data_IF_994103264272
#
_entry.id   IF_994103264272
#
_cell.length_a   1.000
_cell.length_b   1.000
_cell.length_c   1.000
_cell.angle_alpha   90.00
_cell.angle_beta   90.00
_cell.angle_gamma   90.00
#
_symmetry.space_group_name_H-M   'P 1'
#
loop_
_entity.id
_entity.type
_entity.pdbx_description
1 polymer ?
#
# COMPACT_ATOMS: atom_id res chain seq x y z
N UNK A 1 37.79 -3.74 1.87
CA UNK A 1 36.44 -5.02 1.69
C UNK A 1 34.99 -3.79 1.68
N UNK A 2 34.54 -3.73 0.56
CA UNK A 2 33.39 -3.16 0.76
C UNK A 2 32.39 -4.75 1.01
N UNK A 3 31.83 -4.36 2.38
CA UNK A 3 30.97 -5.85 2.22
C UNK A 3 29.54 -5.95 1.52
N UNK A 4 29.44 -7.16 1.28
CA UNK A 4 28.66 -7.37 -0.12
C UNK A 4 26.90 -6.84 0.96
N UNK A 5 26.89 -6.97 1.96
CA UNK A 5 26.08 -6.44 2.78
C UNK A 5 25.14 -5.17 2.08
N UNK A 6 26.17 -4.14 1.79
CA UNK A 6 25.48 -2.97 1.15
C UNK A 6 24.77 -3.12 -0.25
N UNK A 7 25.07 -4.05 -0.56
CA UNK A 7 24.54 -4.24 -2.44
C UNK A 7 23.21 -4.72 -2.43
N UNK A 8 22.76 -5.63 -1.37
CA UNK A 8 21.54 -5.88 -1.34
C UNK A 8 20.57 -4.98 -0.26
N UNK A 9 20.73 -3.50 0.33
CA UNK A 9 20.23 -2.52 0.92
C UNK A 9 19.62 -2.06 0.26
N UNK A 10 19.82 -2.10 -1.14
CA UNK A 10 19.55 -0.81 -2.27
C UNK A 10 18.60 -1.05 -3.32
N UNK A 11 18.76 -2.44 -3.66
CA UNK A 11 18.17 -3.23 -4.38
C UNK A 11 16.04 -3.35 -4.46
N UNK A 12 15.79 -2.84 -3.71
CA UNK A 12 14.32 -3.42 -3.01
C UNK A 12 13.72 -1.83 -2.46
N UNK A 13 12.87 -1.35 -2.94
CA UNK A 13 11.94 0.31 -2.07
C UNK A 13 11.33 -0.80 -0.99
N UNK A 14 11.57 0.02 0.14
CA UNK A 14 10.63 -0.10 1.08
C UNK A 14 9.64 0.61 1.17
N UNK A 15 8.21 -0.15 1.63
CA UNK A 15 6.77 0.46 1.40
C UNK A 15 6.59 0.42 3.36
N UNK A 16 6.08 1.58 3.68
CA UNK A 16 5.23 2.08 5.22
C UNK A 16 4.16 2.38 5.27
N UNK A 17 2.72 1.96 5.98
CA UNK A 17 1.80 3.12 5.88
C UNK A 17 1.92 3.45 7.77
N UNK A 18 0.91 4.53 7.68
CA UNK A 18 1.16 5.29 8.77
C UNK A 18 -0.79 5.61 8.40
N UNK A 19 -1.59 5.78 9.40
CA UNK A 19 -2.54 6.43 9.14
C UNK A 19 -3.81 7.47 10.22
N UNK A 20 -4.17 8.25 9.61
CA UNK A 20 -4.71 9.31 11.02
C UNK A 20 -6.09 9.67 10.41
N UNK A 21 -7.20 9.95 11.39
CA UNK A 21 -8.19 11.31 10.86
C UNK A 21 -8.57 12.07 10.32
N UNK A 22 -9.42 12.63 9.64
CA UNK A 22 -8.86 14.04 9.39
C UNK A 22 -10.18 15.00 10.50
N UNK A 23 -11.19 14.36 10.72
CA UNK A 23 -11.80 15.03 11.82
C UNK A 23 -11.78 14.46 13.36
N UNK A 24 -12.28 15.40 14.29
CA UNK A 24 -12.19 15.46 15.50
C UNK A 24 -13.64 14.22 15.64
N UNK A 25 -13.61 13.22 16.78
CA UNK A 25 -14.20 12.23 17.03
C UNK A 25 -14.14 11.54 15.86
N UNK A 26 -13.83 11.46 15.41
CA UNK A 26 -13.53 10.34 14.31
C UNK A 26 -12.84 9.14 14.70
N UNK A 27 -13.59 7.91 14.74
CA UNK A 27 -12.44 6.45 15.16
C UNK A 27 -12.52 5.58 13.95
N UNK A 28 -11.38 4.90 13.66
CA UNK A 28 -11.03 3.89 12.54
C UNK A 28 -10.71 2.49 13.62
N UNK A 29 -11.05 1.47 13.28
CA UNK A 29 -10.68 0.29 13.19
C UNK A 29 -10.21 -0.50 12.17
N UNK A 30 -8.73 -0.35 11.57
CA UNK A 30 -8.55 -1.53 10.73
C UNK A 30 -8.22 -2.89 10.76
N UNK A 31 -8.48 -3.51 9.87
CA UNK A 31 -8.37 -5.07 10.28
C UNK A 31 -7.33 -5.66 9.62
N UNK A 32 -7.48 -5.15 8.18
CA UNK A 32 -6.65 -5.16 6.83
C UNK A 32 -6.43 -4.44 6.39
N UNK A 33 -5.15 -4.64 5.42
CA UNK A 33 -4.57 -3.58 4.28
C UNK A 33 -4.54 -4.48 3.19
N UNK A 34 -4.50 -4.31 1.86
CA UNK A 34 -4.22 -4.83 0.71
C UNK A 34 -4.06 -3.94 0.00
N UNK A 35 -2.55 -4.14 -0.98
CA UNK A 35 -2.35 -3.82 -2.31
C UNK A 35 -2.26 -4.24 -3.53
N UNK A 36 -3.51 -4.30 -4.17
CA UNK A 36 -3.67 -5.03 -5.74
C UNK A 36 -3.01 -4.25 -6.60
N UNK A 37 -3.20 -5.48 -7.59
CA UNK A 37 -2.34 -5.35 -8.88
C UNK A 37 -1.15 -4.62 -8.75
N UNK A 38 0.19 -5.48 -7.92
CA UNK A 38 1.53 -5.37 -7.87
C UNK A 38 2.23 -6.59 -8.27
N UNK A 39 3.02 -6.15 -8.87
CA UNK A 39 4.14 -7.10 -9.85
C UNK A 39 4.89 -7.70 -8.39
N UNK A 40 4.75 -8.82 -8.01
CA UNK A 40 6.00 -9.49 -7.12
C UNK A 40 7.06 -10.68 -7.51
N UNK A 41 7.20 -10.43 -8.65
CA UNK A 41 8.33 -11.42 -9.32
C UNK A 41 9.30 -10.58 -10.08
N UNK A 42 10.10 -10.54 -10.42
CA UNK A 42 11.80 -10.07 -11.44
C UNK A 42 12.64 -11.03 -10.90
N UNK A 43 13.89 -10.51 -11.71
CA UNK A 43 14.89 -10.84 -12.06
C UNK A 43 16.11 -9.55 -11.93
N UNK A 44 16.72 -9.76 -10.96
CA UNK A 44 17.55 -8.54 -10.55
C UNK A 44 19.24 -9.13 -11.13
N UNK A 45 19.81 -7.92 -11.90
CA UNK A 45 20.88 -8.27 -12.52
C UNK A 45 22.03 -7.70 -12.20
N UNK A 46 22.89 -8.05 -11.12
CA UNK A 46 24.22 -7.48 -10.71
C UNK A 46 25.09 -6.53 -11.60
N UNK A 47 25.44 -5.91 -11.23
CA UNK A 47 26.15 -4.56 -11.72
C UNK A 47 27.43 -5.48 -12.03
N UNK A 48 28.03 -5.07 -13.43
CA UNK A 48 29.57 -5.99 -13.58
C UNK A 48 30.41 -5.16 -13.03
N UNK A 49 30.67 -4.12 -12.06
CA UNK A 49 31.45 -3.65 -11.55
C UNK A 49 31.22 -3.63 -10.26
N UNK A 50 31.77 -3.39 -8.95
CA UNK A 50 31.40 -3.29 -7.51
C UNK A 50 30.51 -1.86 -7.14
N UNK A 51 31.09 -1.08 -8.00
CA UNK A 51 30.66 0.75 -8.09
C UNK A 51 29.18 0.74 -9.07
N UNK A 52 29.16 -0.31 -9.93
CA UNK A 52 28.57 0.20 -10.73
C UNK A 52 26.33 -0.18 -10.32
N UNK A 53 25.66 -0.11 -11.27
CA UNK A 53 24.27 -0.08 -10.76
C UNK A 53 23.59 -1.27 -11.10
N UNK A 54 23.07 -1.80 -10.64
CA UNK A 54 22.64 -3.60 -11.23
C UNK A 54 20.82 -2.81 -11.54
N UNK A 55 20.17 -4.07 -12.44
CA UNK A 55 18.92 -3.40 -12.78
C UNK A 55 18.37 -4.43 -12.83
N UNK A 56 16.75 -3.94 -12.65
CA UNK A 56 15.28 -4.91 -12.22
C UNK A 56 15.15 -5.29 -13.72
N UNK A 57 14.33 -6.43 -14.34
CA UNK A 57 13.66 -6.80 -15.46
C UNK A 57 11.97 -7.22 -14.36
N UNK A 58 11.66 -6.67 -14.06
CA UNK A 58 10.15 -6.55 -13.54
C UNK A 58 9.02 -7.59 -14.15
N UNK A 59 8.74 -8.75 -13.59
CA UNK A 59 8.38 -9.83 -14.38
C UNK A 59 6.83 -9.77 -14.80
N UNK A 60 5.84 -10.69 -15.70
CA UNK A 60 4.68 -10.25 -15.87
C UNK A 60 3.81 -10.23 -14.62
N UNK A 61 2.83 -9.94 -14.95
CA UNK A 61 1.56 -9.94 -13.88
C UNK A 61 1.52 -11.41 -13.72
N UNK A 62 1.29 -11.74 -12.18
CA UNK A 62 0.79 -13.14 -11.70
C UNK A 62 -0.79 -13.49 -12.92
N UNK A 63 -0.31 -15.01 -13.34
CA UNK A 63 -1.67 -15.31 -14.25
C UNK A 63 -2.87 -16.21 -13.36
N UNK A 64 -3.33 -15.17 -12.60
CA UNK A 64 -4.61 -15.34 -11.32
C UNK A 64 -5.34 -14.29 -12.48
N UNK A 65 -6.27 -14.91 -12.75
CA UNK A 65 -7.49 -14.56 -13.76
C UNK A 65 -8.58 -13.52 -13.39
N UNK A 66 -8.03 -12.91 -12.42
CA UNK A 66 -9.58 -12.52 -11.62
C UNK A 66 -9.10 -11.52 -10.69
N UNK A 67 -7.78 -10.48 -11.13
CA UNK A 67 -7.08 -9.65 -10.30
C UNK A 67 -6.17 -10.16 -9.89
N UNK A 68 -4.71 -9.23 -10.31
CA UNK A 68 -3.18 -9.13 -10.41
C UNK A 68 -3.02 -9.62 -8.57
N UNK A 69 -1.46 -9.85 -8.85
CA UNK A 69 -1.11 -9.99 -7.38
C UNK A 69 -1.29 -8.99 -6.59
N UNK A 70 -1.71 -9.45 -5.16
CA UNK A 70 -1.84 -8.01 -4.16
C UNK A 70 -0.49 -8.71 -3.09
N UNK A 71 -0.34 -7.80 -2.28
CA UNK A 71 0.56 -7.31 -1.04
C UNK A 71 -0.18 -7.30 -0.10
N UNK A 72 0.31 -7.77 1.22
CA UNK A 72 -0.70 -7.36 2.58
C UNK A 72 0.43 -6.74 3.22
N UNK A 73 -0.67 -5.71 3.63
CA UNK A 73 0.35 -4.49 4.93
C UNK A 73 -0.01 -5.20 6.03
N UNK A 74 -1.13 -5.33 6.25
CA UNK A 74 -1.54 -5.48 7.57
C UNK A 74 -2.91 -6.75 7.52
N UNK A 75 -3.02 -7.92 8.13
CA UNK A 75 -3.91 -8.56 8.35
C UNK A 75 -4.41 -9.04 9.96
N UNK A 76 -5.56 -9.22 10.06
CA UNK A 76 -6.14 -9.69 10.97
C UNK A 76 -5.48 -8.77 12.51
N UNK A 77 -5.21 -7.30 12.06
CA UNK A 77 -4.67 -6.64 12.98
C UNK A 77 -6.14 -5.69 13.62
N UNK A 78 -6.29 -5.31 14.65
CA UNK A 78 -7.47 -4.42 15.25
C UNK A 78 -6.33 -2.98 15.58
N UNK A 79 -6.04 -2.26 14.71
CA UNK A 79 -5.59 -0.78 14.92
C UNK A 79 -6.34 0.01 14.96
N UNK A 80 -6.31 0.77 15.72
CA UNK A 80 -7.10 2.10 16.25
C UNK A 80 -6.33 3.10 15.78
N UNK A 81 -6.88 3.86 15.23
CA UNK A 81 -6.81 5.50 14.29
C UNK A 81 -7.99 6.26 14.82
N UNK A 82 -7.39 7.19 16.16
CA UNK A 82 -8.40 8.00 16.81
C UNK A 82 -7.56 9.61 16.60
N UNK A 83 -6.08 9.44 16.12
CA UNK A 83 -5.76 10.80 16.14
C UNK A 83 -6.34 11.55 14.63
N UNK A 84 -6.85 12.97 14.68
CA UNK A 84 -6.43 13.69 13.41
C UNK A 84 -4.84 14.82 13.18
N UNK A 85 -4.45 14.72 14.60
CA UNK A 85 -3.04 15.35 14.33
C UNK A 85 -1.76 14.65 14.14
N UNK A 86 -1.94 13.36 14.94
CA UNK A 86 -0.75 12.51 15.34
C UNK A 86 -1.31 11.07 14.45
N UNK A 87 -0.44 10.93 13.24
CA UNK A 87 -0.83 9.41 12.49
C UNK A 87 0.17 8.11 13.50
N UNK A 88 -0.59 7.49 13.16
CA UNK A 88 -0.72 6.06 13.67
C UNK A 88 -0.08 5.32 12.84
N UNK A 89 0.90 4.54 13.50
CA UNK A 89 1.75 3.37 13.17
C UNK A 89 1.00 2.12 12.35
N UNK A 90 0.94 2.16 11.19
CA UNK A 90 0.38 0.76 11.12
C UNK A 90 1.33 -0.43 10.18
N UNK A 91 2.86 -0.06 9.54
CA UNK A 91 3.94 -0.98 9.37
C UNK A 91 4.58 -0.32 9.39
N UNK A 92 4.84 0.96 9.89
CA UNK A 92 6.60 0.65 10.06
C UNK A 92 7.72 -0.05 11.39
N UNK A 93 7.25 -0.46 12.19
CA UNK A 93 7.64 -1.59 12.75
C UNK A 93 8.05 -2.75 11.84
N UNK A 94 7.60 -3.63 10.49
CA UNK A 94 6.89 -4.15 10.03
C UNK A 94 7.25 -3.90 8.00
N UNK A 95 8.07 -3.05 7.41
CA UNK A 95 7.92 -2.57 6.49
C UNK A 95 8.38 -3.49 5.38
N UNK A 96 7.50 -3.16 4.45
CA UNK A 96 7.34 -3.89 3.54
C UNK A 96 8.69 -3.92 2.38
N UNK A 97 9.09 -5.15 1.71
CA UNK A 97 10.32 -4.86 0.80
C UNK A 97 9.85 -5.23 -0.42
N UNK A 98 9.26 -4.57 -1.52
CA UNK A 98 8.77 -4.81 -2.57
C UNK A 98 9.61 -4.24 -4.09
N UNK A 99 9.72 -4.88 -4.66
CA UNK A 99 10.54 -4.64 -6.39
C UNK A 99 10.23 -3.13 -6.67
N UNK A 100 11.33 -2.50 -7.43
CA UNK A 100 10.71 -1.43 -7.59
C UNK A 100 10.02 -1.28 -8.93
N UNK A 101 8.95 -0.71 -8.61
CA UNK A 101 8.07 -0.88 -10.12
C UNK A 101 7.24 0.85 -10.30
N UNK A 102 6.52 0.91 -11.02
CA UNK A 102 5.79 1.90 -11.61
C UNK A 102 4.11 1.80 -11.33
N UNK A 103 3.26 1.67 -10.42
CA UNK A 103 2.11 1.72 -10.40
C UNK A 103 1.26 2.63 -10.59
N UNK A 104 0.52 1.98 -11.59
CA UNK A 104 -0.78 2.84 -12.38
C UNK A 104 -2.05 3.22 -11.06
N UNK A 105 -2.57 3.93 -10.65
CA UNK A 105 -3.52 4.45 -9.96
C UNK A 105 -4.55 4.04 -10.66
N UNK A 106 -5.81 3.06 -10.05
CA UNK A 106 -6.72 3.03 -10.53
C UNK A 106 -7.57 4.14 -10.90
N UNK A 107 -8.48 4.01 -11.93
CA UNK A 107 -9.27 5.25 -12.24
C UNK A 107 -10.68 4.86 -12.01
N UNK A 108 -11.43 5.57 -11.17
CA UNK A 108 -12.37 5.39 -10.56
C UNK A 108 -13.34 5.99 -11.43
N UNK A 109 -14.67 4.99 -12.55
CA UNK A 109 -15.58 5.65 -13.25
C UNK A 109 -16.69 6.22 -12.63
N UNK A 110 -17.59 7.07 -13.08
CA UNK A 110 -18.70 7.08 -12.30
C UNK A 110 -19.62 6.17 -12.02
N UNK A 111 -19.43 4.83 -12.89
CA UNK A 111 -20.42 3.83 -12.55
C UNK A 111 -19.43 2.81 -11.76
N UNK A 112 -18.31 2.82 -11.39
CA UNK A 112 -17.39 1.80 -9.97
C UNK A 112 -18.15 1.55 -9.24
N UNK A 113 -18.69 0.60 -8.96
CA UNK A 113 -19.36 -0.32 -7.91
C UNK A 113 -17.87 -1.08 -7.30
N UNK A 114 -17.96 -1.20 -6.16
CA UNK A 114 -16.67 -2.36 -5.59
C UNK A 114 -16.35 -3.30 -6.73
N UNK A 115 -17.38 -3.85 -7.33
CA UNK A 115 -17.61 -5.61 -8.12
C UNK A 115 -16.50 -5.10 -9.14
N UNK A 116 -17.29 -3.66 -9.71
CA UNK A 116 -16.27 -3.43 -11.38
C UNK A 116 -14.90 -3.51 -11.26
N UNK A 117 -14.33 -3.04 -10.18
CA UNK A 117 -12.96 -2.85 -9.41
C UNK A 117 -11.90 -3.92 -10.18
N UNK A 118 -12.84 -4.97 -9.42
CA UNK A 118 -12.20 -6.32 -9.77
C UNK A 118 -11.78 -7.00 -10.95
N UNK A 119 -12.95 -6.09 -12.01
CA UNK A 119 -13.22 -6.84 -13.21
C UNK A 119 -12.39 -5.53 -14.30
N UNK A 120 -12.63 -4.60 -14.00
CA UNK A 120 -11.67 -3.26 -14.96
C UNK A 120 -10.46 -3.37 -14.82
N UNK A 121 -9.61 -4.50 -14.32
CA UNK A 121 -8.68 -4.14 -14.01
C UNK A 121 -7.51 -4.50 -14.92
N UNK A 122 -7.28 -3.62 -15.81
CA UNK A 122 -6.36 -3.41 -16.56
C UNK A 122 -5.28 -3.08 -15.60
N UNK A 123 -4.78 -4.37 -14.84
CA UNK A 123 -3.52 -3.49 -13.64
C UNK A 123 -3.53 -2.51 -13.21
N UNK A 124 -4.77 -1.86 -12.69
CA UNK A 124 -4.43 -0.38 -11.89
C UNK A 124 -4.46 -0.71 -10.66
N UNK A 125 -4.04 -0.36 -9.63
CA UNK A 125 -3.28 -0.38 -8.73
C UNK A 125 -4.10 0.22 -7.63
N UNK A 126 -4.70 -0.15 -6.48
CA UNK A 126 -5.93 0.12 -5.43
C UNK A 126 -5.10 -0.45 -4.31
N UNK A 127 -5.58 0.12 -3.01
CA UNK A 127 -5.39 -0.39 -1.66
C UNK A 127 -6.87 -1.24 -1.51
N UNK A 128 -7.37 -1.72 -0.66
CA UNK A 128 -8.17 -2.54 -0.07
C UNK A 128 -8.05 -2.47 1.58
N UNK A 129 -8.63 -1.68 2.10
CA UNK A 129 -9.07 -1.56 3.61
C UNK A 129 -10.29 -1.95 3.92
N UNK A 130 -9.80 -3.21 4.58
CA UNK A 130 -11.22 -3.55 6.07
C UNK A 130 -11.15 -2.79 6.94
N UNK A 131 -12.41 -2.16 7.48
CA UNK A 131 -12.55 -1.46 8.29
C UNK A 131 -13.74 -1.05 9.30
N UNK A 132 -13.56 -0.39 10.50
CA UNK A 132 -14.79 0.40 10.63
C UNK A 132 -14.87 2.04 10.70
N UNK A 133 -15.12 2.27 10.92
CA UNK A 133 -15.66 4.03 10.76
C UNK A 133 -16.77 4.54 11.56
N UNK A 134 -16.13 5.24 12.59
CA UNK A 134 -17.32 5.67 13.24
C UNK A 134 -17.04 7.55 13.62
N UNK A 135 -18.20 8.22 13.35
CA UNK A 135 -17.85 9.62 13.61
C UNK A 135 -18.91 9.84 14.79
N UNK A 136 -18.27 10.40 16.51
CA UNK A 136 -19.30 10.65 17.34
C UNK A 136 -20.00 9.36 17.63
N UNK A 137 -19.47 8.58 17.54
CA UNK A 137 -20.55 7.01 18.24
C UNK A 137 -21.20 6.14 17.11
N UNK A 138 -21.64 7.63 15.72
CA UNK A 138 -22.30 6.52 14.60
C UNK A 138 -21.69 5.65 13.91
N UNK A 139 -21.58 4.72 13.54
CA UNK A 139 -21.09 4.13 12.22
C UNK A 139 -21.95 4.88 10.91
N UNK A 140 -20.30 5.02 10.03
CA UNK A 140 -20.29 5.31 8.84
C UNK A 140 -20.02 3.97 7.92
N UNK A 141 -19.30 2.93 8.73
CA UNK A 141 -18.90 1.82 7.89
C UNK A 141 -18.91 0.92 8.74
N UNK A 142 -19.11 -0.31 8.48
CA UNK A 142 -19.35 -1.04 9.69
C UNK A 142 -20.27 -1.23 10.37
N UNK A 143 -20.12 -2.12 11.65
CA UNK A 143 -21.06 -2.25 12.68
C UNK A 143 -20.40 -2.36 14.19
N UNK A 144 -21.16 -3.09 14.96
CA UNK A 144 -20.41 -3.18 15.92
C UNK A 144 -19.44 -4.68 15.90
N UNK A 145 -20.55 -5.29 15.07
CA UNK A 145 -19.91 -6.73 14.77
C UNK A 145 -19.37 -7.06 13.50
N UNK A 146 -19.84 -6.29 12.53
CA UNK A 146 -18.98 -6.32 11.52
C UNK A 146 -17.87 -5.32 10.96
N UNK A 147 -17.15 -6.17 9.92
CA UNK A 147 -16.46 -4.73 8.83
C UNK A 147 -16.58 -4.34 7.61
N UNK A 148 -16.62 -3.61 7.04
CA UNK A 148 -16.80 -3.27 5.82
C UNK A 148 -15.76 -2.81 4.94
N UNK A 149 -15.30 -2.33 3.74
CA UNK A 149 -14.10 -2.34 3.34
C UNK A 149 -14.26 -1.17 2.43
N UNK A 150 -13.37 -0.65 2.29
CA UNK A 150 -13.49 0.74 1.32
C UNK A 150 -11.96 0.02 0.02
N UNK A 151 -12.19 0.71 -0.85
CA UNK A 151 -11.03 0.41 -2.19
C UNK A 151 -10.64 2.05 -2.59
N UNK A 152 -9.47 2.50 -2.42
CA UNK A 152 -9.00 3.80 -2.69
C UNK A 152 -7.48 3.25 -4.17
N UNK A 153 -7.86 4.38 -4.70
CA UNK A 153 -6.66 3.96 -6.30
C UNK A 153 -5.12 4.90 -5.46
N UNK A 154 -4.41 3.91 -5.73
CA UNK A 154 -3.42 3.87 -5.28
C UNK A 154 -1.99 3.75 -6.84
N UNK A 155 -1.14 5.26 -6.77
CA UNK A 155 -0.20 4.95 -7.73
C UNK A 155 0.80 5.81 -7.41
N UNK A 156 1.99 4.81 -7.40
CA UNK A 156 3.30 5.78 -7.58
C UNK A 156 4.46 4.95 -7.91
N UNK A 157 5.37 5.43 -8.16
CA UNK A 157 6.66 5.10 -8.52
C UNK A 157 7.78 4.64 -7.35
N UNK A 158 8.13 3.16 -7.10
CA UNK A 158 8.55 2.71 -6.01
C UNK A 158 10.30 2.28 -6.73
N UNK A 159 10.91 3.09 -6.14
CA UNK A 159 12.27 3.27 -6.61
C UNK A 159 13.37 2.48 -5.53
N UNK A 160 14.44 2.01 -5.82
CA UNK A 160 15.53 1.16 -5.44
C UNK A 160 16.32 1.81 -4.59
N UNK A 161 16.39 1.62 -3.21
CA UNK A 161 17.00 2.61 -2.32
C UNK A 161 16.50 3.28 -1.52
N UNK A 162 15.11 3.37 -2.37
CA UNK A 162 14.11 4.37 -1.01
C UNK A 162 13.17 4.01 -0.11
N UNK A 163 12.92 4.34 0.63
CA UNK A 163 11.49 4.25 1.57
C UNK A 163 10.45 5.35 0.88
N UNK A 164 9.12 4.68 1.11
CA UNK A 164 8.08 5.36 0.59
C UNK A 164 7.11 5.06 1.81
N UNK A 165 6.68 6.33 2.82
CA UNK A 165 5.76 6.36 3.56
C UNK A 165 4.68 7.15 3.23
N UNK A 166 3.24 6.35 3.50
CA UNK A 166 2.13 6.76 3.11
C UNK A 166 1.39 7.19 4.44
N UNK A 167 0.59 8.22 4.81
CA UNK A 167 -0.33 8.81 5.75
C UNK A 167 -1.63 8.38 4.57
N UNK A 168 -2.16 7.03 5.23
CA UNK A 168 -3.99 7.38 4.97
C UNK A 168 -4.57 8.55 5.98
N UNK A 169 -5.48 8.99 5.21
CA UNK A 169 -6.12 9.90 5.74
C UNK A 169 -7.70 9.63 5.76
N UNK A 170 -8.12 9.14 6.98
CA UNK A 170 -9.62 8.35 6.83
C UNK A 170 -10.55 10.15 6.89
N UNK A 171 -11.42 10.22 5.84
CA UNK A 171 -12.27 11.55 5.12
C UNK A 171 -11.33 12.07 4.50
N UNK A 172 -10.42 12.33 4.05
CA UNK A 172 -9.62 13.14 3.04
C UNK A 172 -8.63 12.64 2.53
N UNK A 173 -8.42 11.28 1.90
CA UNK A 173 -7.70 10.54 1.52
C UNK A 173 -6.68 9.57 2.02
N UNK A 174 -5.04 10.31 0.65
CA UNK A 174 -3.95 9.75 1.52
C UNK A 174 -3.05 10.75 1.05
N UNK A 175 -1.98 10.82 1.51
CA UNK A 175 -0.47 12.04 1.64
C UNK A 175 0.45 11.12 1.01
N UNK A 176 1.15 11.36 0.03
CA UNK A 176 2.51 10.53 -0.27
C UNK A 176 3.89 11.40 0.53
N UNK A 177 4.37 10.95 1.44
CA UNK A 177 5.41 12.13 1.99
C UNK A 177 7.06 11.07 1.68
N UNK A 178 7.34 11.24 0.16
CA UNK A 178 8.11 10.84 -0.01
C UNK A 178 9.43 11.06 0.35
N UNK A 179 10.20 10.31 1.14
CA UNK A 179 11.64 10.22 2.23
C UNK A 179 12.93 9.97 0.89
N UNK A 180 13.16 11.08 0.62
CA UNK A 180 14.50 10.91 0.09
C UNK A 180 15.80 9.33 1.08
#
# INVERSE_FOLDING_TARGET
>A
DVCSSDLFKHILSQVVFKAKTEYDNMQVNIKDIKIFNVKMGGVYTLPATADGTGSWAVGDWPESSTGGGFITVVQGKFIEVNSNTTATDISEKTPMLNIPQKLTAWKVSEEATNTKIKADGAHQCYLSITCKIQQSGVYLLGSADSYGAIYVPFGDTWVAGKRHIYTLIFGGGYTDQGEA
#
